data_IF_391856329345
#
_entry.id   IF_391856329345
#
_cell.length_a   1.000
_cell.length_b   1.000
_cell.length_c   1.000
_cell.angle_alpha   90.00
_cell.angle_beta   90.00
_cell.angle_gamma   90.00
#
_symmetry.space_group_name_H-M   'P 1'
#
loop_
_entity.id
_entity.type
_entity.pdbx_description
1 polymer ?
#
# COMPACT_ATOMS: atom_id res chain seq x y z
N UNK A 1 -40.06 2.60 14.83
CA UNK A 1 -39.02 3.67 15.90
C UNK A 1 -37.99 3.84 16.01
N UNK A 2 -37.46 2.36 15.90
CA UNK A 2 -35.74 2.06 15.79
C UNK A 2 -34.91 2.76 14.79
N UNK A 3 -35.69 2.56 13.74
CA UNK A 3 -34.84 3.01 12.98
C UNK A 3 -34.89 4.72 12.32
N UNK A 4 -35.70 5.13 13.09
CA UNK A 4 -35.80 6.65 12.90
C UNK A 4 -35.04 7.44 14.39
N UNK A 5 -34.46 6.41 15.17
CA UNK A 5 -33.45 7.04 15.86
C UNK A 5 -32.30 6.50 15.26
N UNK A 6 -32.35 5.80 14.43
CA UNK A 6 -30.73 5.30 13.90
C UNK A 6 -29.82 6.24 12.91
N UNK A 7 -31.36 7.18 12.38
CA UNK A 7 -31.26 8.09 11.07
C UNK A 7 -30.95 9.52 11.96
N UNK A 8 -31.65 9.58 12.96
CA UNK A 8 -31.28 10.88 13.68
C UNK A 8 -29.71 10.55 14.26
N UNK A 9 -28.92 9.42 14.59
CA UNK A 9 -27.86 9.13 15.56
C UNK A 9 -27.04 10.10 14.09
N UNK A 10 -27.11 8.81 13.21
CA UNK A 10 -26.24 9.22 11.93
C UNK A 10 -26.16 10.71 11.69
N UNK A 11 -27.31 11.23 11.30
CA UNK A 11 -27.16 13.05 11.08
C UNK A 11 -26.42 13.48 11.71
N UNK A 12 -26.26 13.62 13.36
CA UNK A 12 -25.72 14.02 14.62
C UNK A 12 -24.38 14.08 14.52
N UNK A 13 -23.97 12.67 14.12
CA UNK A 13 -22.72 12.55 14.10
C UNK A 13 -22.26 12.65 12.65
N UNK A 14 -22.70 12.73 11.64
CA UNK A 14 -21.93 13.52 9.94
C UNK A 14 -21.86 14.85 10.45
N UNK A 15 -22.75 15.81 10.82
CA UNK A 15 -22.98 17.14 11.57
C UNK A 15 -21.35 17.10 12.47
N UNK A 16 -20.84 16.57 13.17
CA UNK A 16 -19.88 16.72 14.09
C UNK A 16 -18.76 16.14 13.28
N UNK A 17 -18.67 15.79 12.23
CA UNK A 17 -17.37 15.65 11.30
C UNK A 17 -17.58 16.68 10.63
N UNK A 18 -18.52 17.39 10.43
CA UNK A 18 -18.42 18.73 9.59
C UNK A 18 -17.80 19.78 9.87
N UNK A 19 -17.80 19.49 11.58
CA UNK A 19 -16.86 20.71 12.49
C UNK A 19 -15.22 19.87 12.98
N UNK A 20 -15.55 19.31 13.20
CA UNK A 20 -13.89 18.45 13.48
C UNK A 20 -12.61 19.39 12.99
N UNK A 21 -12.81 20.46 13.43
CA UNK A 21 -10.73 21.12 13.32
C UNK A 21 -10.16 20.14 14.04
N UNK A 22 -8.75 19.80 13.78
CA UNK A 22 -8.16 18.60 14.26
C UNK A 22 -7.29 19.51 15.16
N UNK A 23 -7.17 18.70 16.65
CA UNK A 23 -5.99 19.86 17.48
C UNK A 23 -5.16 20.15 17.14
N UNK A 24 -4.74 21.65 17.37
CA UNK A 24 -3.59 21.55 16.66
C UNK A 24 -2.11 21.29 17.35
N UNK A 25 -0.95 20.85 16.59
CA UNK A 25 0.22 20.24 16.67
C UNK A 25 0.57 20.65 17.94
N UNK A 26 0.62 21.67 18.57
CA UNK A 26 0.94 21.83 20.27
C UNK A 26 -0.32 20.82 21.43
N UNK A 27 -0.91 20.05 20.95
CA UNK A 27 -1.98 19.77 22.09
C UNK A 27 -1.46 18.03 21.79
N UNK A 28 -0.78 17.97 20.64
CA UNK A 28 -0.40 16.35 20.40
C UNK A 28 0.29 15.45 21.32
N UNK A 29 0.56 14.39 21.45
CA UNK A 29 1.68 14.03 22.27
C UNK A 29 2.96 13.75 21.30
N UNK A 30 4.26 14.41 22.32
CA UNK A 30 5.48 14.41 20.85
C UNK A 30 5.99 13.15 20.28
N UNK A 31 5.20 11.53 20.62
CA UNK A 31 5.58 11.00 19.25
C UNK A 31 4.72 10.25 18.33
N UNK A 32 3.61 11.61 18.84
CA UNK A 32 2.77 11.41 17.31
C UNK A 32 2.85 12.37 16.65
N UNK A 33 3.16 13.25 17.22
CA UNK A 33 4.06 14.84 15.98
C UNK A 33 5.42 14.18 15.33
N UNK A 34 6.34 13.54 15.75
CA UNK A 34 7.64 12.56 15.31
C UNK A 34 6.70 11.62 14.36
N UNK A 35 5.51 11.01 14.37
CA UNK A 35 5.20 10.05 13.44
C UNK A 35 4.40 10.51 12.22
N UNK A 36 3.32 11.58 12.75
CA UNK A 36 3.11 12.72 11.26
C UNK A 36 4.26 13.15 10.36
N UNK A 37 5.26 14.09 11.38
CA UNK A 37 6.45 14.57 10.66
C UNK A 37 7.44 13.72 9.78
N UNK A 38 7.76 12.29 10.46
CA UNK A 38 8.38 11.17 9.65
C UNK A 38 7.42 10.72 8.42
N UNK A 39 5.60 10.35 8.44
CA UNK A 39 5.08 10.20 7.05
C UNK A 39 5.18 11.32 6.20
N UNK A 40 5.69 12.50 7.14
CA UNK A 40 5.20 13.34 6.30
C UNK A 40 6.40 13.55 5.22
N UNK A 41 7.71 13.36 5.79
CA UNK A 41 9.00 13.71 4.90
C UNK A 41 9.18 12.27 4.07
N UNK A 42 8.90 11.24 4.20
CA UNK A 42 8.99 10.02 3.46
C UNK A 42 8.13 10.17 2.49
N UNK A 43 6.69 11.06 2.44
CA UNK A 43 5.80 11.59 1.43
C UNK A 43 6.63 12.43 0.68
N UNK A 44 7.20 13.36 1.32
CA UNK A 44 8.04 14.16 0.79
C UNK A 44 9.51 13.80 -0.39
N UNK A 45 9.60 13.30 0.02
CA UNK A 45 11.06 12.46 -1.04
C UNK A 45 10.53 11.28 -1.56
N UNK A 46 8.88 10.63 -1.48
CA UNK A 46 8.30 10.11 -2.69
C UNK A 46 7.47 10.93 -4.01
N UNK A 47 7.35 12.05 -3.61
CA UNK A 47 7.18 13.29 -4.33
C UNK A 47 8.09 14.10 -4.93
N UNK A 48 8.93 14.31 -4.48
CA UNK A 48 10.19 14.33 -4.81
C UNK A 48 10.99 13.67 -6.23
N UNK A 49 10.82 12.19 -5.71
CA UNK A 49 11.34 11.19 -6.55
C UNK A 49 10.03 10.87 -8.04
N UNK A 50 8.94 11.38 -8.08
CA UNK A 50 8.11 10.76 -8.99
C UNK A 50 8.18 12.34 -9.85
N UNK A 51 8.18 13.59 -9.43
CA UNK A 51 8.38 14.58 -9.95
C UNK A 51 9.84 14.71 -10.93
N UNK A 52 11.22 13.91 -9.97
CA UNK A 52 12.12 13.61 -10.87
C UNK A 52 12.27 12.41 -11.96
N UNK A 53 11.21 11.61 -12.05
CA UNK A 53 10.76 10.42 -12.73
C UNK A 53 10.10 11.23 -14.13
N UNK A 54 9.31 12.18 -13.82
CA UNK A 54 8.64 12.57 -14.58
C UNK A 54 9.31 13.21 -15.46
N UNK A 55 9.80 14.12 -15.27
CA UNK A 55 10.71 15.30 -16.11
C UNK A 55 11.73 14.25 -17.17
N UNK A 56 12.37 13.18 -16.47
CA UNK A 56 13.11 12.36 -17.29
C UNK A 56 12.36 11.69 -18.53
N UNK A 57 11.21 11.51 -18.13
CA UNK A 57 10.51 10.84 -19.01
C UNK A 57 10.14 11.84 -20.19
N UNK A 58 9.88 13.15 -19.62
CA UNK A 58 9.38 14.24 -20.44
C UNK A 58 10.54 14.56 -21.35
N UNK A 59 11.81 14.70 -20.80
CA UNK A 59 13.13 14.64 -21.68
C UNK A 59 13.29 13.78 -22.69
N UNK A 60 12.94 12.25 -22.25
CA UNK A 60 13.14 11.29 -22.99
C UNK A 60 11.96 11.32 -24.24
N UNK A 61 10.94 11.66 -23.79
CA UNK A 61 9.60 11.65 -24.88
C UNK A 61 9.96 12.68 -26.03
N UNK A 62 10.46 14.18 -25.69
CA UNK A 62 11.15 14.81 -26.74
C UNK A 62 12.49 14.75 -27.78
N UNK A 63 13.23 13.80 -26.66
CA UNK A 63 14.46 13.17 -27.88
C UNK A 63 13.81 12.10 -28.92
N UNK A 64 12.68 11.61 -28.29
CA UNK A 64 12.22 10.77 -29.09
C UNK A 64 11.91 11.09 -30.23
N UNK A 65 10.83 12.13 -29.84
CA UNK A 65 10.23 13.13 -30.98
C UNK A 65 11.07 13.99 -31.94
N UNK A 66 12.63 14.13 -31.58
CA UNK A 66 13.10 14.39 -32.36
C UNK A 66 13.90 13.48 -33.35
N UNK A 67 14.37 12.40 -33.07
CA UNK A 67 14.78 11.12 -33.94
C UNK A 67 13.59 10.59 -34.67
N UNK A 68 12.34 10.77 -34.17
CA UNK A 68 11.36 10.13 -35.66
C UNK A 68 11.33 11.46 -36.65
N UNK A 69 11.32 12.71 -36.26
CA UNK A 69 11.70 13.92 -37.33
C UNK A 69 12.79 13.55 -38.12
N UNK A 70 13.88 13.31 -37.41
CA UNK A 70 15.13 13.02 -38.33
C UNK A 70 15.05 11.97 -39.24
N UNK A 71 14.40 10.87 -38.77
CA UNK A 71 14.35 9.79 -39.30
C UNK A 71 12.76 10.10 -40.80
N UNK A 72 12.28 10.75 -40.65
CA UNK A 72 11.04 11.43 -41.68
C UNK A 72 11.56 12.22 -42.90
N UNK A 73 12.91 12.68 -42.26
CA UNK A 73 13.47 13.24 -43.61
C UNK A 73 14.56 13.27 -44.40
N UNK A 74 14.95 11.55 -43.87
CA UNK A 74 15.38 10.73 -45.19
C UNK A 74 14.78 10.29 -45.88
N UNK A 75 13.20 10.52 -46.47
CA UNK A 75 12.63 9.94 -47.59
C UNK A 75 13.66 10.18 -49.23
N UNK A 76 13.70 9.04 -49.38
CA UNK A 76 14.64 9.24 -50.82
C UNK A 76 13.59 10.27 -51.87
N UNK A 77 13.97 11.09 -52.40
CA UNK A 77 13.79 11.88 -53.75
C UNK A 77 13.62 10.91 -54.73
N UNK A 78 13.08 10.28 -55.57
CA UNK A 78 12.97 10.09 -56.26
C UNK A 78 13.11 11.21 -57.35
N UNK A 79 13.66 11.79 -57.62
CA UNK A 79 14.41 12.49 -59.23
C UNK A 79 15.25 12.75 -59.32
N UNK A 80 16.15 12.26 -60.82
CA UNK A 80 17.04 12.83 -62.00
C UNK A 80 18.21 12.13 -61.70
N UNK A 81 19.19 11.71 -61.86
CA UNK A 81 20.18 10.83 -62.74
C UNK A 81 21.27 12.24 -62.32
N UNK A 82 22.54 11.83 -62.13
CA UNK A 82 23.77 11.15 -62.70
C UNK A 82 24.80 10.05 -62.54
N UNK A 83 25.07 9.78 -63.27
CA UNK A 83 26.47 8.72 -63.36
C UNK A 83 27.77 8.92 -62.47
N UNK A 84 27.92 8.97 -60.69
CA UNK A 84 28.94 9.25 -60.01
C UNK A 84 28.42 7.73 -59.18
N UNK A 85 28.97 6.66 -59.61
CA UNK A 85 29.38 5.46 -59.26
C UNK A 85 30.67 5.60 -58.62
N UNK A 86 31.61 6.89 -57.77
CA UNK A 86 32.23 6.91 -56.80
C UNK A 86 32.39 6.02 -55.73
N UNK A 87 33.35 5.33 -55.42
CA UNK A 87 33.48 4.16 -54.77
C UNK A 87 33.26 4.99 -53.11
N UNK A 88 33.36 6.34 -52.91
CA UNK A 88 33.25 7.62 -51.89
C UNK A 88 31.41 7.35 -51.75
N UNK A 89 30.28 6.97 -52.40
CA UNK A 89 29.27 7.88 -52.20
C UNK A 89 28.51 6.00 -51.88
N UNK A 90 29.03 4.76 -52.29
CA UNK A 90 28.47 3.60 -51.76
C UNK A 90 29.26 3.64 -50.36
N UNK A 91 30.44 4.22 -50.23
CA UNK A 91 30.66 4.23 -48.91
C UNK A 91 30.06 4.69 -47.71
N UNK A 92 29.60 6.23 -48.25
CA UNK A 92 28.96 6.93 -47.25
C UNK A 92 27.13 6.29 -46.88
N UNK A 93 26.43 6.08 -48.24
CA UNK A 93 25.52 5.22 -47.91
C UNK A 93 25.70 4.07 -46.90
N UNK A 94 26.78 3.29 -47.20
CA UNK A 94 27.12 2.10 -46.33
C UNK A 94 27.10 2.73 -44.67
N UNK A 95 27.55 3.85 -44.22
CA UNK A 95 28.06 4.58 -43.28
C UNK A 95 26.95 5.14 -42.80
N UNK A 96 25.83 5.29 -43.68
CA UNK A 96 24.62 6.16 -43.04
C UNK A 96 23.84 5.39 -42.70
N UNK A 97 23.39 4.06 -43.36
CA UNK A 97 22.77 3.24 -43.01
C UNK A 97 23.38 2.17 -41.85
N UNK A 98 24.59 1.99 -41.32
CA UNK A 98 25.12 1.49 -40.65
C UNK A 98 24.79 2.25 -39.02
N UNK A 99 24.79 3.80 -39.26
CA UNK A 99 24.48 4.69 -38.03
C UNK A 99 23.20 4.56 -37.75
N UNK A 100 22.29 4.36 -39.07
CA UNK A 100 20.46 4.68 -38.88
C UNK A 100 20.02 2.91 -38.35
N UNK A 101 20.60 2.08 -38.43
CA UNK A 101 20.45 0.66 -37.58
C UNK A 101 20.90 1.04 -35.87
N UNK A 102 22.34 1.54 -35.78
CA UNK A 102 22.15 2.12 -34.20
C UNK A 102 21.63 2.56 -33.60
N UNK A 103 20.96 3.57 -34.07
CA UNK A 103 20.21 4.79 -33.82
C UNK A 103 18.75 4.05 -34.06
N UNK A 104 18.16 3.31 -34.60
CA UNK A 104 17.19 2.18 -34.32
C UNK A 104 16.95 1.29 -33.09
N UNK A 105 18.80 0.36 -32.99
CA UNK A 105 18.93 -0.35 -31.80
C UNK A 105 18.62 0.12 -30.22
N UNK A 106 19.42 1.41 -30.65
CA UNK A 106 19.16 2.64 -29.66
C UNK A 106 17.66 2.79 -28.83
N UNK A 107 16.78 3.52 -30.22
CA UNK A 107 15.49 3.88 -30.12
C UNK A 107 14.63 2.84 -29.12
N UNK A 108 14.83 1.28 -30.15
CA UNK A 108 14.41 0.12 -29.49
C UNK A 108 14.42 -0.18 -28.12
N UNK A 109 15.91 0.13 -27.39
CA UNK A 109 16.14 -0.51 -26.02
C UNK A 109 15.45 0.69 -24.76
N UNK A 110 15.68 2.17 -25.77
CA UNK A 110 15.13 3.20 -24.83
C UNK A 110 13.38 2.68 -24.64
N UNK A 111 12.79 2.68 -25.76
CA UNK A 111 11.28 1.90 -25.92
C UNK A 111 10.93 0.91 -24.69
N UNK A 112 11.68 0.44 -24.97
CA UNK A 112 11.72 -1.16 -23.94
C UNK A 112 11.78 -0.49 -22.27
N UNK A 113 12.90 0.23 -21.86
CA UNK A 113 13.18 0.92 -20.73
C UNK A 113 12.07 1.66 -20.19
N UNK A 114 11.24 2.59 -20.95
CA UNK A 114 10.14 3.15 -20.67
C UNK A 114 8.99 2.52 -20.42
N UNK A 115 8.84 1.06 -21.29
CA UNK A 115 7.55 0.83 -21.14
C UNK A 115 7.90 -0.26 -19.55
N UNK A 116 9.12 -0.50 -19.43
CA UNK A 116 9.41 -1.33 -18.31
C UNK A 116 9.26 0.08 -16.51
N UNK A 117 9.66 1.02 -17.03
CA UNK A 117 9.54 1.95 -16.13
C UNK A 117 7.82 2.49 -15.58
N UNK A 118 7.03 2.84 -16.83
CA UNK A 118 5.55 2.77 -16.74
C UNK A 118 5.11 1.70 -16.06
N UNK A 119 5.31 0.09 -16.18
CA UNK A 119 4.37 -0.69 -15.25
C UNK A 119 5.43 -0.77 -14.03
N UNK A 120 6.32 0.06 -13.64
CA UNK A 120 6.67 0.43 -12.25
C UNK A 120 6.17 1.21 -11.40
N UNK A 121 5.83 2.47 -12.40
CA UNK A 121 4.97 3.30 -11.88
C UNK A 121 3.51 3.37 -11.91
N UNK A 122 3.07 2.47 -12.81
CA UNK A 122 1.32 1.98 -12.01
C UNK A 122 1.54 0.68 -11.02
N UNK A 123 2.76 0.27 -10.35
CA UNK A 123 2.49 -0.63 -9.20
C UNK A 123 2.83 0.24 -7.88
N UNK A 124 3.57 1.21 -8.07
CA UNK A 124 3.96 2.31 -7.51
C UNK A 124 2.38 2.74 -6.96
N UNK A 125 1.90 3.42 -7.68
CA UNK A 125 0.55 3.77 -7.57
C UNK A 125 -0.35 3.24 -7.16
N UNK A 126 -0.45 1.95 -7.41
CA UNK A 126 -1.30 0.83 -6.63
C UNK A 126 -0.89 0.59 -5.01
N UNK A 127 0.36 0.42 -4.92
CA UNK A 127 1.28 0.36 -3.35
C UNK A 127 0.69 1.45 -2.87
N UNK A 128 0.84 2.84 -3.35
CA UNK A 128 0.34 4.36 -2.48
C UNK A 128 -1.40 4.48 -2.33
N UNK A 129 -2.29 3.73 -3.46
CA UNK A 129 -3.51 3.86 -3.00
C UNK A 129 -4.12 3.14 -1.68
N UNK A 130 -3.57 1.88 -1.87
CA UNK A 130 -3.64 0.85 -0.74
C UNK A 130 -3.21 1.32 0.64
N UNK A 131 -1.94 2.06 0.44
CA UNK A 131 -1.36 2.52 1.76
C UNK A 131 -1.82 3.62 2.20
N UNK A 132 -3.04 4.47 1.45
CA UNK A 132 -4.17 5.31 1.92
C UNK A 132 -5.14 4.59 2.17
N UNK A 133 -5.51 3.79 1.58
CA UNK A 133 -6.64 3.20 2.14
C UNK A 133 -6.36 2.96 3.77
N UNK A 134 -5.44 1.67 4.00
CA UNK A 134 -4.84 1.65 5.51
C UNK A 134 -4.68 2.70 6.45
N UNK A 135 -3.87 4.25 5.88
CA UNK A 135 -4.23 5.17 6.65
C UNK A 135 -5.45 5.73 7.09
N UNK A 136 -6.44 6.11 5.72
CA UNK A 136 -7.86 6.32 6.22
C UNK A 136 -8.33 5.68 7.30
N UNK A 137 -7.96 3.89 6.58
CA UNK A 137 -8.80 3.15 8.08
C UNK A 137 -8.18 3.20 9.23
N UNK A 138 -6.82 3.66 9.62
CA UNK A 138 -6.41 4.11 11.44
C UNK A 138 -6.77 5.81 11.24
N UNK A 139 -6.78 6.60 10.35
CA UNK A 139 -7.61 8.28 10.54
C UNK A 139 -8.96 7.99 11.20
N UNK A 140 -9.74 7.08 10.74
CA UNK A 140 -11.13 7.00 10.78
C UNK A 140 -11.65 6.36 12.04
N UNK A 141 -10.23 4.93 12.58
CA UNK A 141 -10.91 4.48 13.32
C UNK A 141 -10.78 5.25 14.56
N UNK A 142 -11.29 5.27 15.48
CA UNK A 142 -12.19 6.43 16.54
C UNK A 142 -11.23 6.62 17.59
N UNK A 143 -10.70 7.30 18.69
CA UNK A 143 -10.28 7.00 19.97
C UNK A 143 -10.85 6.21 20.65
N UNK A 144 -12.32 6.09 20.60
CA UNK A 144 -13.06 5.02 21.48
C UNK A 144 -12.92 3.67 21.17
N UNK A 145 -12.54 3.12 19.30
CA UNK A 145 -12.35 1.76 18.80
C UNK A 145 -10.95 1.20 19.48
N UNK A 146 -9.98 2.53 18.97
CA UNK A 146 -8.74 1.84 19.58
C UNK A 146 -8.56 1.28 21.38
N UNK A 147 -9.67 2.67 22.23
CA UNK A 147 -9.21 2.63 23.49
C UNK A 147 -9.95 0.95 24.19
N UNK A 148 -10.81 0.72 23.44
CA UNK A 148 -11.79 -0.77 23.26
C UNK A 148 -10.86 -1.74 23.18
N UNK A 149 -10.29 -1.90 22.01
CA UNK A 149 -9.10 -3.21 21.76
C UNK A 149 -8.40 -3.03 22.81
N UNK A 150 -7.74 -1.73 23.18
CA UNK A 150 -6.50 -1.60 24.01
C UNK A 150 -6.47 -2.38 25.29
N UNK A 151 -8.14 -2.21 25.93
CA UNK A 151 -8.91 -2.57 27.15
C UNK A 151 -8.57 -3.70 26.91
N UNK A 152 -8.98 -4.60 25.94
CA UNK A 152 -9.51 -6.04 25.62
C UNK A 152 -8.13 -6.68 25.87
N UNK A 153 -7.00 -5.92 25.28
CA UNK A 153 -5.91 -6.49 25.32
C UNK A 153 -4.82 -6.71 26.58
N UNK A 154 -5.58 -5.49 26.95
CA UNK A 154 -5.04 -5.10 28.53
C UNK A 154 -5.41 -6.37 29.48
N UNK A 155 -6.38 -6.61 29.55
CA UNK A 155 -7.33 -7.88 30.40
C UNK A 155 -6.91 -9.18 29.96
N UNK A 156 -7.04 -9.58 29.02
CA UNK A 156 -6.29 -10.86 28.32
C UNK A 156 -4.53 -11.05 28.68
N UNK A 157 -3.62 -10.28 28.56
CA UNK A 157 -2.64 -10.01 28.99
C UNK A 157 -2.71 -10.03 30.91
N UNK A 158 -3.69 -9.71 31.27
CA UNK A 158 -3.70 -9.43 32.85
C UNK A 158 -3.93 -11.32 33.18
N UNK A 159 -4.96 -11.86 32.15
CA UNK A 159 -5.82 -12.63 32.99
C UNK A 159 -4.61 -13.98 32.74
N UNK A 160 -3.98 -13.91 31.35
CA UNK A 160 -3.36 -15.07 30.93
C UNK A 160 -1.77 -15.25 31.64
N UNK A 161 -1.29 -13.83 32.77
CA UNK A 161 -0.38 -13.74 33.52
C UNK A 161 -0.91 -14.17 34.85
N UNK A 162 -1.45 -15.00 35.54
CA UNK A 162 -1.05 -15.86 36.74
C UNK A 162 0.27 -16.79 36.75
N UNK A 163 0.74 -17.21 37.73
CA UNK A 163 2.24 -18.69 37.22
C UNK A 163 1.23 -19.81 36.90
N UNK A 164 2.14 -20.16 36.33
CA UNK A 164 1.14 -21.07 35.51
C UNK A 164 1.28 -22.67 36.58
N UNK A 165 -0.24 -22.50 37.06
CA UNK A 165 -0.83 -23.80 37.26
C UNK A 165 -2.33 -23.89 36.67
N UNK A 166 -2.25 -24.96 35.12
CA UNK A 166 -3.01 -25.90 35.22
C UNK A 166 -2.65 -26.69 34.20
N UNK A 167 -1.71 -28.10 34.33
CA UNK A 167 -2.05 -28.82 33.31
C UNK A 167 -3.44 -29.08 32.37
N UNK A 168 -3.54 -28.57 31.28
CA UNK A 168 -4.71 -28.66 30.50
C UNK A 168 -3.93 -28.85 29.14
N UNK A 169 -3.63 -30.16 28.72
CA UNK A 169 -3.63 -30.56 27.73
C UNK A 169 -4.70 -30.63 26.78
N UNK A 170 -4.98 -29.61 26.24
CA UNK A 170 -5.88 -29.41 25.33
C UNK A 170 -5.30 -29.37 23.78
N UNK A 171 -5.20 -29.95 23.30
CA UNK A 171 -4.64 -30.66 21.86
C UNK A 171 -5.53 -29.86 21.08
N UNK A 172 -5.28 -28.24 20.45
CA UNK A 172 -6.00 -27.00 20.00
C UNK A 172 -4.90 -26.71 19.34
N UNK A 173 -4.90 -26.78 17.74
CA UNK A 173 -3.90 -25.88 17.00
C UNK A 173 -4.69 -24.78 16.58
N UNK A 174 -3.79 -23.75 16.57
CA UNK A 174 -4.10 -21.95 16.20
C UNK A 174 -4.80 -22.45 14.91
N UNK A 175 -6.09 -22.13 13.92
CA UNK A 175 -6.22 -21.68 12.98
C UNK A 175 -5.57 -21.11 12.06
N UNK A 176 -4.75 -19.93 12.91
CA UNK A 176 -4.17 -19.02 11.86
C UNK A 176 -2.56 -18.80 11.60
N UNK A 177 -1.83 -19.86 12.98
CA UNK A 177 -0.91 -19.97 12.43
C UNK A 177 -0.01 -21.32 12.30
N UNK A 178 -1.17 -22.26 12.70
CA UNK A 178 -0.99 -23.81 12.33
C UNK A 178 -0.32 -24.26 13.42
N UNK A 179 0.18 -23.99 13.96
CA UNK A 179 0.60 -24.33 15.48
C UNK A 179 -0.21 -24.92 16.36
N UNK A 180 0.13 -25.98 17.08
CA UNK A 180 0.07 -26.48 18.47
C UNK A 180 0.28 -25.46 19.89
N UNK A 181 -1.00 -25.27 20.25
CA UNK A 181 -0.75 -24.52 21.28
C UNK A 181 -0.91 -24.93 22.59
N UNK A 182 0.43 -24.98 23.52
CA UNK A 182 -0.01 -25.86 24.65
C UNK A 182 0.01 -24.73 25.88
N UNK A 183 -0.93 -23.89 25.55
CA UNK A 183 -1.49 -22.34 26.40
C UNK A 183 -2.88 -22.08 25.72
N UNK A 184 -3.20 -20.63 26.76
CA UNK A 184 -4.54 -20.62 26.24
C UNK A 184 -5.10 -20.41 25.31
N UNK A 185 -6.25 -20.65 24.86
CA UNK A 185 -7.16 -20.10 23.34
C UNK A 185 -7.77 -18.95 24.30
N UNK A 186 -7.89 -18.38 22.87
CA UNK A 186 -8.81 -17.05 23.30
C UNK A 186 -9.92 -17.07 22.14
N UNK A 187 -11.56 -16.88 22.84
CA UNK A 187 -12.28 -17.01 21.80
C UNK A 187 -13.51 -15.97 21.95
N UNK A 188 -14.52 -15.57 21.82
CA UNK A 188 -15.80 -15.40 22.00
C UNK A 188 -16.81 -16.31 22.22
N UNK A 189 -17.44 -16.13 23.90
CA UNK A 189 -18.34 -17.05 24.16
C UNK A 189 -19.88 -17.57 22.79
N UNK A 190 -20.22 -16.33 21.78
CA UNK A 190 -20.18 -16.55 20.66
C UNK A 190 -20.03 -17.42 19.62
N UNK A 191 -18.55 -17.62 19.15
CA UNK A 191 -17.78 -18.18 18.83
C UNK A 191 -17.79 -20.01 19.00
N UNK A 192 -17.89 -20.74 18.22
CA UNK A 192 -17.50 -22.25 18.27
C UNK A 192 -16.40 -22.53 18.89
N UNK A 193 -16.30 -23.55 19.12
CA UNK A 193 -14.52 -24.15 20.30
C UNK A 193 -14.05 -23.89 19.41
N UNK A 194 -14.04 -24.33 18.43
CA UNK A 194 -12.65 -24.86 17.11
C UNK A 194 -12.20 -23.09 16.65
N UNK A 195 -12.93 -22.08 17.12
CA UNK A 195 -12.43 -20.55 16.95
C UNK A 195 -11.55 -20.04 17.67
N UNK A 196 -10.78 -20.78 18.70
CA UNK A 196 -10.01 -20.49 19.24
C UNK A 196 -8.71 -20.25 18.68
N UNK A 197 -8.24 -18.62 19.03
CA UNK A 197 -6.69 -18.29 18.46
C UNK A 197 -5.65 -18.27 19.92
N UNK A 198 -4.68 -18.40 19.82
CA UNK A 198 -3.27 -18.10 20.37
C UNK A 198 -3.12 -16.86 20.46
N UNK A 199 -2.47 -16.56 22.05
CA UNK A 199 -2.39 -15.62 22.12
C UNK A 199 -1.60 -14.20 21.53
N UNK A 200 -0.45 -15.10 20.57
CA UNK A 200 -0.15 -14.46 20.08
C UNK A 200 -0.79 -13.69 18.55
N UNK A 201 -1.51 -14.84 17.82
CA UNK A 201 -2.29 -14.46 16.77
C UNK A 201 -3.04 -13.19 17.30
N UNK A 202 -3.86 -13.24 18.37
CA UNK A 202 -5.01 -12.85 19.00
C UNK A 202 -3.62 -11.37 19.24
N UNK A 203 -3.37 -11.03 20.04
CA UNK A 203 -2.20 -9.87 20.20
C UNK A 203 -2.28 -8.96 18.68
N UNK A 204 -1.72 -9.63 17.55
CA UNK A 204 -1.56 -9.60 16.40
C UNK A 204 -2.59 -8.81 16.20
N UNK A 205 -3.79 -9.98 15.79
CA UNK A 205 -4.71 -8.79 15.29
C UNK A 205 -5.49 -8.01 15.86
N UNK A 206 -5.45 -8.15 17.43
CA UNK A 206 -6.02 -6.56 17.98
C UNK A 206 -5.18 -5.35 17.86
N UNK A 207 -4.14 -5.58 17.34
CA UNK A 207 -3.30 -4.16 17.18
C UNK A 207 -3.30 -4.08 15.73
N UNK A 208 -4.05 -4.57 14.77
CA UNK A 208 -4.37 -4.51 13.03
C UNK A 208 -5.92 -3.70 13.71
N UNK A 209 -5.64 -2.15 12.92
CA UNK A 209 -6.76 -1.41 12.49
C UNK A 209 -8.04 -1.90 12.46
N UNK A 210 -9.39 -2.07 12.92
CA UNK A 210 -10.77 -2.57 11.99
C UNK A 210 -10.50 -4.74 12.52
N UNK A 211 -9.96 -4.62 13.11
CA UNK A 211 -9.77 -6.54 13.26
C UNK A 211 -9.76 -6.90 14.78
N UNK A 212 -10.47 -6.23 15.31
CA UNK A 212 -10.89 -6.76 16.80
C UNK A 212 -12.44 -7.67 16.20
N UNK A 213 -12.38 -9.05 15.95
CA UNK A 213 -13.39 -10.00 15.49
C UNK A 213 -12.25 -11.15 15.09
N UNK A 214 -13.42 -12.04 15.29
CA UNK A 214 -12.64 -13.76 14.98
C UNK A 214 -12.91 -13.48 13.57
N UNK A 215 -11.45 -14.25 13.39
CA UNK A 215 -11.33 -14.48 11.56
C UNK A 215 -11.60 -15.15 10.92
N UNK A 216 -12.74 -16.57 11.68
CA UNK A 216 -13.69 -17.48 11.14
C UNK A 216 -15.05 -16.82 10.74
N UNK A 217 -15.70 -16.49 11.71
CA UNK A 217 -17.12 -15.88 12.20
C UNK A 217 -17.57 -14.63 12.24
N UNK A 218 -16.37 -13.95 11.80
CA UNK A 218 -16.63 -12.18 12.03
C UNK A 218 -17.27 -11.97 13.22
N UNK A 219 -17.33 -12.33 14.46
CA UNK A 219 -17.80 -12.25 15.86
C UNK A 219 -17.43 -10.67 15.96
N UNK A 220 -17.44 -9.94 16.50
CA UNK A 220 -16.47 -9.09 16.96
C UNK A 220 -15.95 -9.36 18.55
N UNK A 221 -15.03 -9.37 18.86
CA UNK A 221 -14.44 -9.53 20.34
C UNK A 221 -15.04 -8.38 20.79
N UNK A 222 -15.24 -8.59 21.93
CA UNK A 222 -16.10 -7.34 23.04
C UNK A 222 -15.60 -7.84 24.27
N UNK A 223 -15.10 -6.81 25.38
CA UNK A 223 -14.64 -7.28 27.01
C UNK A 223 -15.67 -7.99 27.17
N UNK A 224 -16.88 -8.10 27.42
CA UNK A 224 -18.14 -9.00 28.12
C UNK A 224 -18.23 -10.27 27.16
N UNK A 225 -17.38 -10.78 26.15
CA UNK A 225 -17.76 -12.15 25.78
C UNK A 225 -17.07 -12.56 25.23
N UNK A 226 -15.33 -12.75 25.76
CA UNK A 226 -14.42 -13.34 25.42
C UNK A 226 -14.40 -14.26 26.39
N UNK A 227 -13.88 -15.52 26.12
CA UNK A 227 -13.32 -16.07 27.17
C UNK A 227 -11.89 -16.64 27.09
N UNK A 228 -11.29 -17.31 27.97
CA UNK A 228 -9.82 -17.33 27.96
C UNK A 228 -10.07 -19.00 28.21
N UNK A 229 -9.46 -19.97 27.46
CA UNK A 229 -9.88 -21.25 27.85
C UNK A 229 -8.56 -22.28 27.63
#
# INVERSE_FOLDING_TARGET
MERDQMIQDLKRNLKAKEHYVPPPPSQLPPTVVELIDGMSESLRCKIETIKGLEERIKALEEENAEYKRKQAYVEPSDDESDDIASEDTATELTEANHALMQAQDENTALSNEVERLVNILAQREEEIMALEEENEEILNEGPYERAERLNVLSKIVTEITPEPTIDILNDHTCLICLNNTDGPFIRTNKCNIDHGVCFSCFATLMNSPGKAQCPICMTKWEEGNLLIE
#
